data_IF_523742461007
#
_entry.id   IF_523742461007
#
_cell.length_a   1.000
_cell.length_b   1.000
_cell.length_c   1.000
_cell.angle_alpha   90.00
_cell.angle_beta   90.00
_cell.angle_gamma   90.00
#
_symmetry.space_group_name_H-M   'P 1'
#
loop_
_entity.id
_entity.type
_entity.pdbx_description
1 polymer ?
#
# COMPACT_ATOMS: atom_id res chain seq x y z
N UNK A 1 3.77 0.24 18.06
CA UNK A 1 3.10 -0.42 16.75
C UNK A 1 2.93 -2.19 17.26
N UNK A 2 2.06 -2.30 15.99
CA UNK A 2 1.08 -3.63 16.14
C UNK A 2 1.90 -4.84 16.87
N UNK A 3 3.42 -4.94 16.14
CA UNK A 3 3.95 -5.94 16.03
C UNK A 3 4.59 -6.08 17.54
N UNK A 4 5.43 -4.54 17.88
CA UNK A 4 5.72 -4.57 19.35
C UNK A 4 4.98 -4.63 20.52
N UNK A 5 3.51 -4.40 20.15
CA UNK A 5 2.32 -4.63 21.16
C UNK A 5 2.58 -6.19 21.57
N UNK A 6 2.64 -6.93 20.32
CA UNK A 6 2.55 -8.20 20.06
C UNK A 6 3.54 -9.17 20.56
N UNK A 7 4.81 -8.68 20.74
CA UNK A 7 5.70 -8.71 20.90
C UNK A 7 6.51 -9.87 20.21
N UNK A 8 6.32 -9.45 18.95
CA UNK A 8 6.73 -10.47 17.58
C UNK A 8 8.17 -9.91 17.41
N UNK A 9 9.14 -10.53 17.95
CA UNK A 9 10.32 -10.09 17.07
C UNK A 9 10.70 -11.04 16.01
N UNK A 10 10.63 -11.01 14.64
CA UNK A 10 10.54 -11.85 13.60
C UNK A 10 12.16 -12.07 12.66
N UNK A 11 12.40 -13.07 12.56
CA UNK A 11 13.72 -13.60 12.26
C UNK A 11 13.28 -13.53 10.55
N UNK A 12 14.37 -13.44 9.83
CA UNK A 12 13.91 -13.52 8.33
C UNK A 12 13.60 -14.76 7.85
N UNK A 13 13.98 -15.67 8.76
CA UNK A 13 13.31 -17.31 7.69
C UNK A 13 11.85 -17.01 8.09
N UNK A 14 10.96 -16.81 9.74
CA UNK A 14 9.78 -16.72 9.98
C UNK A 14 9.33 -15.45 8.73
N UNK A 15 9.47 -14.37 8.51
CA UNK A 15 9.30 -13.53 7.72
C UNK A 15 8.82 -13.74 6.45
N UNK A 16 9.17 -14.86 5.63
CA UNK A 16 8.53 -15.89 4.42
C UNK A 16 7.03 -16.11 4.31
N UNK A 17 6.83 -17.09 6.25
CA UNK A 17 5.51 -17.50 6.40
C UNK A 17 4.63 -16.46 6.62
N UNK A 18 4.99 -15.14 6.91
CA UNK A 18 4.05 -14.14 7.39
C UNK A 18 3.03 -13.88 6.31
N UNK A 19 2.13 -13.89 6.51
CA UNK A 19 0.80 -13.31 5.45
C UNK A 19 0.60 -11.94 5.94
N UNK A 20 -0.17 -10.72 5.24
CA UNK A 20 -0.81 -9.65 5.13
C UNK A 20 -2.28 -9.89 4.66
N UNK A 21 -3.32 -9.61 4.98
CA UNK A 21 -4.20 -9.45 4.58
C UNK A 21 -5.12 -7.81 5.17
N UNK A 22 -5.15 -7.19 4.38
CA UNK A 22 -5.73 -5.87 4.84
C UNK A 22 -7.02 -5.24 4.03
N UNK A 23 -7.96 -4.66 4.11
CA UNK A 23 -8.91 -4.26 3.50
C UNK A 23 -8.92 -2.84 4.10
N UNK A 24 -9.20 -1.92 2.52
CA UNK A 24 -9.93 -0.32 2.48
C UNK A 24 -10.89 -0.54 1.34
N UNK A 25 -12.27 0.41 1.62
CA UNK A 25 -12.92 0.42 0.96
C UNK A 25 -12.78 0.63 -0.26
N UNK A 26 -12.36 2.06 -0.66
CA UNK A 26 -11.97 2.61 -1.28
C UNK A 26 -10.71 2.78 -2.08
N UNK A 27 -9.54 2.45 -1.41
CA UNK A 27 -8.18 2.93 -1.26
C UNK A 27 -7.86 4.37 -0.89
N UNK A 28 -7.16 4.54 -2.21
CA UNK A 28 -6.67 6.07 -2.52
C UNK A 28 -7.59 6.20 -3.37
N UNK A 29 -8.28 5.79 -3.91
CA UNK A 29 -8.96 5.74 -5.20
C UNK A 29 -10.16 7.14 -5.68
N UNK A 30 -10.55 7.37 -4.76
CA UNK A 30 -11.43 9.17 -4.54
C UNK A 30 -10.23 10.01 -4.49
N UNK A 31 -9.70 9.88 -3.47
CA UNK A 31 -8.86 11.36 -3.68
C UNK A 31 -7.80 11.37 -4.32
N UNK A 32 -6.94 10.14 -4.87
CA UNK A 32 -6.12 10.46 -5.95
C UNK A 32 -6.76 10.84 -7.41
N UNK A 33 -7.92 10.23 -7.47
CA UNK A 33 -8.56 10.21 -9.20
C UNK A 33 -8.79 11.80 -9.15
N UNK A 34 -9.32 12.54 -7.89
CA UNK A 34 -9.50 13.95 -7.64
C UNK A 34 -8.58 14.82 -8.00
N UNK A 35 -7.44 14.68 -7.35
CA UNK A 35 -5.53 14.76 -7.47
C UNK A 35 -5.10 15.27 -8.47
N UNK A 36 -5.75 13.88 -9.09
CA UNK A 36 -5.14 13.34 -10.66
C UNK A 36 -5.51 14.40 -11.62
N UNK A 37 -6.84 14.44 -11.76
CA UNK A 37 -7.79 14.94 -12.68
C UNK A 37 -7.52 16.85 -12.57
N UNK A 38 -7.29 17.52 -11.24
CA UNK A 38 -6.91 18.87 -11.03
C UNK A 38 -5.21 18.70 -11.48
N UNK A 39 -4.43 17.99 -11.16
CA UNK A 39 -3.13 18.32 -11.78
C UNK A 39 -3.13 17.93 -13.24
N UNK A 40 -4.11 17.31 -14.15
CA UNK A 40 -3.90 16.78 -15.54
C UNK A 40 -5.44 18.40 -16.26
N UNK A 41 -5.54 19.00 -15.85
CA UNK A 41 -6.57 19.70 -16.11
C UNK A 41 -6.05 21.41 -15.86
N UNK A 42 -5.15 21.13 -14.80
CA UNK A 42 -4.27 22.93 -14.24
C UNK A 42 -2.39 23.04 -14.75
N UNK A 43 -2.25 21.90 -15.44
CA UNK A 43 -0.69 21.53 -15.65
C UNK A 43 -0.60 21.15 -16.77
N UNK A 44 -0.59 19.57 -16.97
CA UNK A 44 -0.09 18.09 -17.81
C UNK A 44 0.29 17.36 -17.11
N UNK A 45 0.12 16.17 -18.47
CA UNK A 45 0.55 14.45 -17.65
C UNK A 45 1.64 15.03 -16.80
N UNK A 46 2.81 15.36 -17.74
CA UNK A 46 3.92 14.73 -16.92
C UNK A 46 4.24 15.53 -15.65
N UNK A 47 3.01 15.92 -15.21
CA UNK A 47 2.80 16.35 -13.60
C UNK A 47 2.59 15.55 -12.67
N UNK A 48 1.67 14.36 -13.39
CA UNK A 48 1.02 13.45 -12.50
C UNK A 48 2.29 12.25 -12.88
N UNK A 49 2.46 11.93 -11.05
CA UNK A 49 3.36 11.29 -10.82
C UNK A 49 3.90 9.94 -10.94
N UNK A 50 4.38 8.81 -11.44
CA UNK A 50 4.46 7.29 -11.90
C UNK A 50 3.82 6.97 -10.71
N UNK A 51 3.94 7.41 -9.79
CA UNK A 51 3.60 6.13 -8.58
C UNK A 51 1.96 6.51 -8.11
N UNK A 52 1.16 7.24 -9.21
CA UNK A 52 0.01 7.79 -8.37
C UNK A 52 -0.90 6.29 -9.23
N UNK A 53 -0.82 5.63 -10.02
CA UNK A 53 -1.51 4.68 -10.05
C UNK A 53 -0.87 3.75 -8.76
N UNK A 54 -0.24 3.37 -8.46
CA UNK A 54 0.13 2.80 -7.02
C UNK A 54 -0.33 3.90 -5.94
N UNK A 55 -1.02 4.26 -5.59
CA UNK A 55 -2.56 4.72 -4.76
C UNK A 55 -3.40 4.75 -4.87
N UNK A 56 -3.81 4.60 -6.00
CA UNK A 56 -5.34 4.44 -6.20
C UNK A 56 -5.69 2.84 -5.80
N UNK A 57 -5.37 1.51 -5.85
CA UNK A 57 -5.35 0.36 -5.56
C UNK A 57 -5.99 -0.05 -4.18
N UNK A 58 -6.81 -0.75 -3.91
CA UNK A 58 -7.60 -0.92 -2.06
C UNK A 58 -5.77 -1.61 -1.67
N UNK A 59 -5.54 -2.60 -2.35
CA UNK A 59 -4.83 -3.94 -2.19
C UNK A 59 -3.03 -3.29 -2.01
N UNK A 60 -2.87 -2.06 -2.20
CA UNK A 60 -1.52 -1.28 -2.58
C UNK A 60 -1.20 -1.36 -0.25
N UNK A 61 -2.37 -1.30 0.41
CA UNK A 61 -2.19 -1.03 1.68
C UNK A 61 -1.71 -2.35 2.19
N UNK A 62 -1.89 -3.38 1.95
CA UNK A 62 -1.61 -4.70 1.71
C UNK A 62 -0.12 -4.69 1.34
N UNK A 63 0.21 -4.56 0.62
CA UNK A 63 1.68 -4.40 -0.33
C UNK A 63 2.49 -3.49 0.52
N UNK A 64 2.10 -2.08 0.92
CA UNK A 64 2.75 -1.56 1.56
C UNK A 64 3.62 -2.04 3.01
N UNK A 65 2.57 -2.87 3.36
CA UNK A 65 2.55 -3.33 5.01
C UNK A 65 3.52 -4.25 4.75
N UNK A 66 3.50 -5.36 3.85
CA UNK A 66 4.01 -6.59 3.77
C UNK A 66 5.65 -6.14 3.06
N UNK A 67 5.96 -4.81 2.39
CA UNK A 67 6.80 -4.41 1.57
C UNK A 67 7.48 -3.75 3.06
N UNK A 68 7.14 -3.10 4.32
CA UNK A 68 7.54 -2.55 5.28
C UNK A 68 8.12 -3.43 5.86
N UNK A 69 7.94 -4.50 6.69
CA UNK A 69 8.17 -5.28 7.51
C UNK A 69 8.84 -6.50 6.69
N UNK A 70 8.77 -6.83 5.61
CA UNK A 70 9.77 -8.39 5.29
C UNK A 70 9.01 -9.03 4.62
N UNK A 71 7.97 -8.85 4.77
CA UNK A 71 6.53 -10.27 4.70
C UNK A 71 6.30 -10.87 3.19
N UNK A 72 6.86 -12.03 2.97
CA UNK A 72 6.63 -13.02 1.89
C UNK A 72 5.98 -13.76 1.41
N UNK A 73 4.80 -14.20 2.63
CA UNK A 73 3.47 -14.95 2.77
C UNK A 73 2.16 -14.61 1.95
N UNK A 74 0.95 -14.96 2.24
CA UNK A 74 0.48 -14.81 1.60
C UNK A 74 -0.76 -13.33 1.62
N UNK A 75 -0.24 -12.22 0.86
CA UNK A 75 -0.85 -11.07 0.31
C UNK A 75 -2.54 -10.94 -0.37
N UNK A 76 -3.08 -10.27 0.22
CA UNK A 76 -4.32 -10.02 -0.07
C UNK A 76 -5.20 -9.09 0.69
N UNK A 77 -6.02 -8.79 0.12
CA UNK A 77 -7.19 -7.12 0.54
C UNK A 77 -8.39 -7.72 0.68
#
# INVERSE_FOLDING_TARGET
>A
MALEDAGLDLSDEEREDVGVVTGTAVGGTVIETEGGLRRLGTRSLTRVSPNHLLSLPPNMAAFQIAKAFGFHGYNST
#
